data_IF_464336420655
#
_entry.id   IF_464336420655
#
_cell.length_a   1.000
_cell.length_b   1.000
_cell.length_c   1.000
_cell.angle_alpha   90.00
_cell.angle_beta   90.00
_cell.angle_gamma   90.00
#
_symmetry.space_group_name_H-M   'P 1'
#
loop_
_entity.id
_entity.type
_entity.pdbx_description
1 polymer ?
#
# COMPACT_ATOMS: atom_id res chain seq x y z
N UNK A 1 -5.33 3.99 53.49
CA UNK A 1 -5.87 4.93 52.38
C UNK A 1 -5.20 5.33 50.91
N UNK A 2 -3.37 5.74 51.30
CA UNK A 2 -2.86 6.17 50.40
C UNK A 2 -2.61 4.98 49.23
N UNK A 3 -2.45 4.24 49.76
CA UNK A 3 -1.93 2.91 49.40
C UNK A 3 -2.74 2.05 47.86
N UNK A 4 -4.25 2.84 48.47
CA UNK A 4 -5.17 1.90 47.61
C UNK A 4 -5.46 3.01 46.20
N UNK A 5 -5.46 4.18 46.53
CA UNK A 5 -5.14 5.02 45.73
C UNK A 5 -3.87 5.50 44.43
N UNK A 6 -2.97 4.87 45.51
CA UNK A 6 -2.06 4.55 44.26
C UNK A 6 -1.56 3.17 43.09
N UNK A 7 -2.54 2.34 43.85
CA UNK A 7 -2.79 1.02 43.08
C UNK A 7 -3.96 1.67 41.76
N UNK A 8 -4.99 2.15 42.39
CA UNK A 8 -6.02 2.89 41.29
C UNK A 8 -5.39 3.37 40.25
N UNK A 9 -4.79 4.29 40.79
CA UNK A 9 -3.91 5.19 39.57
C UNK A 9 -3.18 4.04 38.87
N UNK A 10 -2.45 3.45 39.06
CA UNK A 10 -1.24 2.14 37.83
C UNK A 10 -2.08 1.41 37.37
N UNK A 11 -3.38 0.55 37.89
CA UNK A 11 -4.48 -0.15 37.42
C UNK A 11 -5.00 1.08 35.99
N UNK A 12 -5.21 2.36 36.01
CA UNK A 12 -5.67 3.50 35.11
C UNK A 12 -4.55 3.28 34.78
N UNK A 13 -3.36 3.98 34.88
CA UNK A 13 -2.63 4.50 33.54
C UNK A 13 -2.45 3.04 32.62
N UNK A 14 -2.42 1.97 33.29
CA UNK A 14 -2.34 0.52 32.76
C UNK A 14 -3.68 0.25 31.61
N UNK A 15 -4.63 0.44 32.04
CA UNK A 15 -6.01 0.73 31.43
C UNK A 15 -5.35 1.73 29.96
N UNK A 16 -5.61 3.24 30.42
CA UNK A 16 -4.76 3.57 29.19
C UNK A 16 -3.89 3.64 28.13
N UNK A 17 -2.88 3.07 28.54
CA UNK A 17 -1.75 1.96 28.01
C UNK A 17 -2.76 1.17 26.81
N UNK A 18 -3.26 0.41 27.63
CA UNK A 18 -4.15 -0.64 26.84
C UNK A 18 -5.08 -0.33 25.56
N UNK A 19 -5.55 0.52 26.09
CA UNK A 19 -6.60 1.43 24.96
C UNK A 19 -5.67 2.13 24.41
N UNK A 20 -4.93 2.75 24.49
CA UNK A 20 -3.87 3.33 23.24
C UNK A 20 -3.78 2.78 21.97
N UNK A 21 -2.73 1.25 22.88
CA UNK A 21 -2.04 0.37 21.84
C UNK A 21 -3.68 -0.49 21.04
N UNK A 22 -4.91 -0.53 21.76
CA UNK A 22 -5.45 -1.49 20.92
C UNK A 22 -5.64 -0.37 19.53
N UNK A 23 -6.26 1.24 20.22
CA UNK A 23 -6.32 2.04 19.52
C UNK A 23 -5.89 2.15 18.26
N UNK A 24 -4.27 2.12 18.41
CA UNK A 24 -3.57 1.50 16.74
C UNK A 24 -3.37 1.10 16.05
N UNK A 25 -4.25 -0.68 17.03
CA UNK A 25 -4.21 -2.00 16.38
C UNK A 25 -5.17 -1.70 15.55
N UNK A 26 -6.27 -1.23 15.78
CA UNK A 26 -7.61 -1.09 15.35
C UNK A 26 -8.17 0.18 13.72
N UNK A 27 -6.94 1.41 14.08
CA UNK A 27 -6.55 1.83 12.80
C UNK A 27 -5.58 1.56 12.05
N UNK A 28 -5.12 0.77 12.20
CA UNK A 28 -4.01 -0.34 10.85
C UNK A 28 -5.02 -1.34 10.51
N UNK A 29 -5.96 -1.91 11.28
CA UNK A 29 -6.99 -3.14 10.62
C UNK A 29 -7.84 -2.26 9.79
N UNK A 30 -8.14 -1.35 10.28
CA UNK A 30 -9.25 -0.51 9.37
C UNK A 30 -8.88 0.46 8.15
N UNK A 31 -7.80 0.61 7.95
CA UNK A 31 -6.75 0.62 7.27
C UNK A 31 -6.28 -0.36 6.11
N UNK A 32 -6.33 -1.06 6.85
CA UNK A 32 -5.94 -2.45 5.55
C UNK A 32 -7.53 -3.14 5.26
N UNK A 33 -8.54 -3.14 5.72
CA UNK A 33 -10.22 -3.41 5.49
C UNK A 33 -10.59 -1.82 4.75
N UNK A 34 -10.51 -0.90 4.33
CA UNK A 34 -11.03 0.06 4.05
C UNK A 34 -11.39 -0.08 2.64
N UNK A 35 -12.39 -0.66 2.47
CA UNK A 35 -13.49 -0.82 0.95
C UNK A 35 -13.58 1.04 1.01
N UNK A 36 -13.96 1.10 -0.30
CA UNK A 36 -14.66 2.96 -0.37
C UNK A 36 -15.99 2.71 0.40
N UNK A 37 -15.77 3.20 1.12
CA UNK A 37 -16.91 4.11 2.15
C UNK A 37 -16.58 5.29 2.03
N UNK A 38 -16.72 6.27 0.94
CA UNK A 38 -17.01 7.52 1.37
C UNK A 38 -18.18 7.65 2.24
N UNK A 39 -18.11 8.35 3.12
CA UNK A 39 -19.13 8.99 3.97
C UNK A 39 -18.78 8.51 5.63
N UNK A 40 -17.58 8.50 6.20
CA UNK A 40 -17.67 8.69 7.59
C UNK A 40 -16.52 9.72 7.68
N UNK A 41 -17.60 11.38 8.31
CA UNK A 41 -16.98 12.07 8.34
C UNK A 41 -16.17 12.61 10.04
N UNK A 42 -15.59 11.58 10.35
CA UNK A 42 -14.87 10.91 11.04
C UNK A 42 -13.37 11.20 10.96
N UNK A 43 -12.71 11.88 11.68
CA UNK A 43 -11.38 12.42 11.81
C UNK A 43 -10.69 10.98 11.51
N UNK A 44 -10.03 10.71 10.25
CA UNK A 44 -9.31 9.64 9.56
C UNK A 44 -8.04 9.62 10.66
N UNK A 45 -7.70 8.46 10.67
CA UNK A 45 -6.49 7.94 11.19
C UNK A 45 -5.13 8.56 10.82
N UNK A 46 -4.01 8.58 11.44
CA UNK A 46 -3.05 9.01 10.37
C UNK A 46 -2.38 8.04 9.61
N UNK A 47 -2.70 6.87 9.77
CA UNK A 47 -2.56 5.46 9.17
C UNK A 47 -3.24 5.57 7.83
N UNK A 48 -4.89 5.33 7.97
CA UNK A 48 -5.44 6.26 7.10
C UNK A 48 -5.56 6.84 6.09
N UNK A 49 -4.71 8.58 6.30
CA UNK A 49 -4.14 9.13 5.79
C UNK A 49 -3.04 9.07 4.84
N UNK A 50 -2.26 8.06 5.55
CA UNK A 50 -0.86 7.71 4.78
C UNK A 50 -1.36 6.71 3.47
N UNK A 51 -1.96 5.59 3.74
CA UNK A 51 -2.45 5.19 2.84
C UNK A 51 -3.40 5.66 1.59
N UNK A 52 -4.33 6.66 2.30
CA UNK A 52 -4.61 7.17 0.95
C UNK A 52 -4.49 8.36 0.13
N UNK A 53 -3.25 8.68 1.06
CA UNK A 53 -2.18 10.01 0.13
C UNK A 53 -1.71 8.71 -0.59
N UNK A 54 -0.44 7.88 -0.48
CA UNK A 54 -0.21 7.28 -1.41
C UNK A 54 -0.78 6.08 -2.23
N UNK A 55 -2.33 5.94 -2.44
CA UNK A 55 -3.25 5.75 -3.59
C UNK A 55 -2.73 7.09 -4.63
N UNK A 56 -3.41 8.18 -3.79
CA UNK A 56 -2.97 9.81 -4.78
C UNK A 56 -2.22 9.35 -5.52
N UNK A 57 -0.88 9.29 -4.96
CA UNK A 57 0.54 9.50 -5.88
C UNK A 57 0.35 8.52 -6.75
N UNK A 58 -0.62 7.55 -7.42
CA UNK A 58 -0.29 6.47 -8.68
C UNK A 58 -0.23 7.67 -9.95
N UNK A 59 0.80 7.28 -10.58
CA UNK A 59 0.99 8.45 -11.54
C UNK A 59 1.43 9.50 -11.92
N UNK A 60 1.71 10.30 -10.96
CA UNK A 60 1.65 12.06 -10.66
C UNK A 60 3.34 11.82 -10.04
N UNK A 61 3.82 13.03 -10.92
CA UNK A 61 4.72 13.67 -10.68
C UNK A 61 4.99 14.35 -9.54
N UNK A 62 4.31 14.30 -8.37
CA UNK A 62 4.15 14.67 -6.86
C UNK A 62 5.05 13.66 -6.17
N UNK A 63 6.43 14.25 -5.74
CA UNK A 63 7.29 13.61 -4.96
C UNK A 63 7.78 11.97 -5.76
N UNK A 64 7.46 11.80 -6.98
CA UNK A 64 8.33 10.94 -8.30
C UNK A 64 9.57 11.36 -8.18
N UNK A 65 10.22 10.18 -7.92
CA UNK A 65 11.41 9.74 -7.77
C UNK A 65 12.25 8.86 -8.94
N UNK A 66 11.54 8.26 -9.72
CA UNK A 66 11.98 6.72 -10.71
C UNK A 66 10.96 7.18 -11.98
N UNK A 67 11.38 6.76 -12.95
CA UNK A 67 10.20 6.37 -14.62
C UNK A 67 10.55 5.36 -14.64
N UNK A 68 9.38 4.88 -14.64
CA UNK A 68 8.92 3.05 -14.93
C UNK A 68 8.39 3.45 -16.81
N UNK A 69 9.50 2.44 -17.43
CA UNK A 69 8.90 2.37 -18.37
C UNK A 69 8.42 1.03 -18.91
N UNK A 70 7.24 0.82 -19.75
CA UNK A 70 6.48 0.17 -19.92
C UNK A 70 6.14 0.05 -21.47
N UNK A 71 6.23 -0.72 -22.30
CA UNK A 71 5.78 -0.82 -23.69
C UNK A 71 6.06 0.38 -24.45
N UNK A 72 7.13 1.13 -24.46
CA UNK A 72 7.52 2.39 -25.23
C UNK A 72 6.52 3.57 -24.24
N UNK A 73 5.76 2.99 -23.31
CA UNK A 73 5.36 4.69 -22.25
C UNK A 73 6.13 4.64 -21.54
N UNK A 74 6.10 6.23 -20.40
CA UNK A 74 6.72 5.79 -19.09
C UNK A 74 5.41 6.57 -18.25
N UNK A 75 5.76 6.29 -17.67
CA UNK A 75 4.89 6.38 -16.10
C UNK A 75 5.39 7.23 -14.82
N UNK A 76 5.12 7.20 -14.10
CA UNK A 76 5.84 8.40 -12.89
C UNK A 76 5.79 7.17 -11.87
N UNK A 77 6.50 7.17 -10.95
CA UNK A 77 7.03 6.02 -10.27
C UNK A 77 7.39 6.42 -8.59
N UNK A 78 7.60 5.70 -7.48
CA UNK A 78 7.60 6.26 -6.46
C UNK A 78 8.46 5.20 -5.36
N UNK A 79 10.25 5.03 -5.66
CA UNK A 79 10.90 4.37 -5.16
C UNK A 79 10.24 3.56 -4.00
N UNK A 80 9.83 4.13 -2.94
CA UNK A 80 9.50 3.77 -1.62
C UNK A 80 8.30 2.73 -1.70
N UNK A 81 7.38 3.44 -2.73
CA UNK A 81 6.22 2.54 -2.80
C UNK A 81 6.47 0.77 -3.68
N UNK A 82 7.21 1.02 -5.18
CA UNK A 82 7.70 -0.19 -5.54
C UNK A 82 8.70 -0.93 -4.00
N UNK A 83 9.64 -0.77 -3.29
CA UNK A 83 10.59 -1.46 -2.47
C UNK A 83 9.57 -1.44 -1.15
N UNK A 84 8.15 -0.99 -0.84
CA UNK A 84 7.26 -1.64 -0.18
C UNK A 84 6.15 -3.00 -0.75
N UNK A 85 6.18 -3.40 -2.09
CA UNK A 85 5.47 -4.44 -2.81
C UNK A 85 6.66 -5.71 -3.18
N UNK A 86 7.87 -5.53 -3.43
CA UNK A 86 8.65 -6.22 -4.31
C UNK A 86 10.10 -5.91 -3.37
N UNK A 87 11.24 -6.52 -3.55
CA UNK A 87 12.79 -6.84 -3.42
C UNK A 87 13.04 -6.91 -4.66
N UNK A 88 12.10 -7.01 -5.54
CA UNK A 88 12.73 -7.99 -7.35
C UNK A 88 14.25 -6.65 -7.90
N UNK A 89 14.16 -5.29 -7.81
CA UNK A 89 14.85 -4.44 -7.59
C UNK A 89 15.91 -4.26 -6.33
N UNK A 90 17.01 -4.74 -6.41
CA UNK A 90 17.99 -5.43 -5.07
C UNK A 90 18.03 -3.72 -4.47
N UNK A 91 18.38 -2.56 -5.73
CA UNK A 91 18.78 -1.12 -5.00
C UNK A 91 18.16 -0.55 -6.21
N UNK A 92 17.16 0.58 -5.63
CA UNK A 92 16.48 1.36 -6.45
C UNK A 92 17.05 2.61 -5.71
N UNK A 93 18.39 2.75 -5.03
CA UNK A 93 18.19 4.31 -4.91
C UNK A 93 19.15 4.98 -5.75
N UNK A 94 19.79 4.42 -6.29
CA UNK A 94 20.39 5.35 -7.40
C UNK A 94 19.76 5.12 -8.72
N UNK A 95 18.67 4.26 -9.23
CA UNK A 95 17.92 3.90 -10.09
C UNK A 95 16.84 5.07 -10.33
N UNK A 96 17.42 5.71 -11.76
CA UNK A 96 16.42 6.62 -11.95
C UNK A 96 15.21 5.92 -13.08
N UNK A 97 15.57 4.70 -13.25
CA UNK A 97 14.34 4.54 -14.30
C UNK A 97 14.66 3.00 -13.79
N UNK A 98 13.18 2.14 -13.93
CA UNK A 98 13.08 0.75 -14.55
C UNK A 98 12.26 0.62 -15.36
N UNK A 99 12.05 -0.71 -15.71
CA UNK A 99 11.86 -1.25 -17.35
C UNK A 99 10.97 -2.53 -16.29
N UNK A 100 9.28 -2.79 -17.05
CA UNK A 100 8.82 -3.61 -17.21
C UNK A 100 8.81 -4.58 -18.62
N UNK A 101 9.95 -5.25 -18.96
CA UNK A 101 9.85 -6.26 -19.81
C UNK A 101 8.78 -7.30 -20.06
N UNK A 102 8.40 -7.22 -21.36
CA UNK A 102 7.35 -8.39 -21.88
C UNK A 102 5.90 -8.17 -21.24
N UNK A 103 5.35 -6.82 -20.60
CA UNK A 103 4.28 -6.21 -20.33
C UNK A 103 3.76 -5.60 -20.62
N UNK A 104 2.71 -5.90 -21.48
CA UNK A 104 1.88 -4.07 -22.42
C UNK A 104 1.33 -3.27 -21.67
N UNK A 105 1.26 -1.99 -21.63
CA UNK A 105 1.01 -0.67 -21.27
C UNK A 105 -0.37 -1.02 -20.73
N UNK A 106 -1.56 -1.68 -20.81
CA UNK A 106 -2.52 -1.93 -20.12
C UNK A 106 -2.21 -3.19 -18.49
N UNK A 107 -1.50 -3.58 -18.85
CA UNK A 107 -1.17 -4.87 -17.71
C UNK A 107 -0.42 -3.85 -17.06
N UNK A 108 0.50 -3.27 -17.24
CA UNK A 108 1.73 -2.37 -16.61
C UNK A 108 1.07 -1.33 -15.59
N UNK A 109 -0.27 -0.66 -16.36
CA UNK A 109 -1.02 0.52 -15.35
C UNK A 109 -1.69 -0.10 -14.35
N UNK A 110 -2.30 -1.37 -14.79
CA UNK A 110 -3.31 -2.37 -13.85
C UNK A 110 -2.27 -2.84 -12.78
N UNK A 111 -0.74 -3.17 -13.32
CA UNK A 111 -0.07 -4.03 -11.87
C UNK A 111 0.37 -2.76 -11.26
N UNK A 112 0.73 -1.20 -11.53
CA UNK A 112 1.17 -0.37 -11.03
C UNK A 112 0.40 0.44 -9.97
N UNK A 113 -1.31 0.18 -10.63
CA UNK A 113 -2.27 0.84 -9.73
C UNK A 113 -2.63 -0.18 -8.36
N UNK A 114 -2.69 -1.57 -8.99
CA UNK A 114 -1.94 -2.13 -7.62
C UNK A 114 -1.16 -1.70 -6.69
N UNK A 115 -0.03 -1.63 -7.09
CA UNK A 115 0.76 -1.55 -6.62
C UNK A 115 0.52 -0.42 -5.25
N UNK A 116 -0.04 0.83 -5.70
CA UNK A 116 -0.26 1.98 -4.99
C UNK A 116 -1.64 2.08 -4.36
N UNK A 117 -2.51 0.92 -4.68
CA UNK A 117 -3.70 1.04 -3.92
C UNK A 117 -4.20 -0.61 -3.67
N UNK A 118 -3.70 -1.37 -3.75
CA UNK A 118 -3.56 -2.61 -2.94
C UNK A 118 -5.11 -3.28 -4.06
N UNK A 119 -5.55 -2.69 -4.46
CA UNK A 119 -6.86 -3.16 -5.63
C UNK A 119 -6.89 -3.77 -7.28
N UNK A 120 -7.65 -4.83 -7.41
CA UNK A 120 -7.31 -4.89 -8.84
C UNK A 120 -8.80 -4.65 -8.96
N UNK A 121 -8.66 -3.99 -10.40
CA UNK A 121 -10.56 -3.76 -10.81
C UNK A 121 -11.30 -5.38 -11.09
N UNK A 122 -12.56 -5.72 -10.62
CA UNK A 122 -13.28 -6.69 -10.66
C UNK A 122 -13.60 -7.11 -11.73
N UNK A 123 -13.54 -6.29 -13.03
CA UNK A 123 -13.94 -7.15 -14.32
C UNK A 123 -12.88 -6.97 -15.41
N UNK A 124 -11.80 -7.53 -14.89
CA UNK A 124 -10.45 -7.66 -15.52
C UNK A 124 -10.99 -9.25 -16.39
N UNK A 125 -10.37 -8.97 -17.90
CA UNK A 125 -10.76 -10.37 -18.67
C UNK A 125 -9.74 -11.72 -18.44
N UNK A 126 -9.95 -12.98 -18.51
CA UNK A 126 -9.25 -13.88 -18.11
C UNK A 126 -7.87 -14.00 -18.47
N UNK A 127 -7.49 -13.66 -19.99
CA UNK A 127 -6.35 -13.13 -20.54
C UNK A 127 -5.25 -12.06 -20.04
N UNK A 128 -6.08 -11.05 -19.27
CA UNK A 128 -5.31 -9.99 -18.42
C UNK A 128 -4.95 -10.73 -17.04
N UNK A 129 -6.10 -11.16 -16.79
CA UNK A 129 -5.49 -12.00 -15.09
C UNK A 129 -4.21 -12.72 -15.32
N UNK A 130 -4.13 -13.41 -16.55
CA UNK A 130 -3.25 -14.28 -16.65
C UNK A 130 -1.99 -13.76 -17.11
N UNK A 131 -1.88 -12.71 -17.53
CA UNK A 131 -0.75 -11.67 -17.76
C UNK A 131 -0.27 -11.00 -16.77
N UNK A 132 -0.97 -10.23 -15.77
CA UNK A 132 -1.29 -9.70 -14.67
C UNK A 132 -0.20 -10.64 -13.46
N UNK A 133 -0.76 -12.06 -13.54
CA UNK A 133 -0.28 -13.01 -12.92
C UNK A 133 1.54 -13.26 -13.22
N UNK A 134 1.76 -13.26 -14.44
CA UNK A 134 3.48 -13.52 -15.00
C UNK A 134 3.83 -12.70 -14.43
N UNK A 135 3.32 -11.38 -14.91
CA UNK A 135 4.29 -10.42 -14.64
C UNK A 135 4.40 -10.15 -12.89
N UNK A 136 3.41 -10.74 -12.04
CA UNK A 136 3.76 -10.73 -10.29
C UNK A 136 4.63 -11.97 -9.96
N UNK A 137 4.51 -12.99 -10.71
CA UNK A 137 5.80 -14.08 -10.99
C UNK A 137 6.89 -13.50 -10.95
N UNK A 138 7.26 -13.14 -12.22
CA UNK A 138 8.24 -11.96 -12.54
C UNK A 138 9.01 -11.43 -11.76
N UNK A 139 8.27 -10.26 -11.61
CA UNK A 139 8.54 -9.33 -10.54
C UNK A 139 8.41 -9.43 -8.70
N UNK A 140 8.16 -10.77 -8.47
CA UNK A 140 8.11 -11.13 -7.10
C UNK A 140 6.99 -10.22 -6.57
N UNK A 141 5.89 -10.16 -6.81
CA UNK A 141 4.91 -9.25 -6.12
C UNK A 141 3.77 -10.57 -5.10
N UNK A 142 5.02 -10.87 -4.22
CA UNK A 142 4.17 -12.15 -3.54
C UNK A 142 2.91 -12.05 -3.01
N UNK A 143 2.44 -10.82 -2.84
CA UNK A 143 0.77 -10.42 -2.26
C UNK A 143 -0.12 -10.56 -3.07
N UNK A 144 0.42 -10.07 -4.38
CA UNK A 144 -0.68 -10.25 -5.49
C UNK A 144 -0.68 -11.63 -5.90
N UNK A 145 0.54 -12.72 -5.86
CA UNK A 145 0.42 -13.84 -6.66
C UNK A 145 -0.55 -14.46 -5.57
N UNK A 146 -0.49 -14.69 -3.97
CA UNK A 146 -1.42 -15.36 -3.53
C UNK A 146 -2.38 -14.81 -3.36
N UNK A 147 -2.98 -14.05 -4.06
CA UNK A 147 -4.82 -13.59 -4.24
C UNK A 147 -5.17 -14.24 -5.30
N UNK A 148 -4.57 -15.32 -6.25
CA UNK A 148 -5.10 -15.90 -7.01
C UNK A 148 -4.61 -17.22 -6.99
#
# INVERSE_FOLDING_TARGET
>A
MTSHLELLRDEHLQLQLKLADLQKRYDILEASCAKDTSEKHGRLSFVQKLVSTVAQLYDKDLYSDITIHCDGHQLRGHRFVIAARTDYWSDLSMADRIELKDVSYSVGCTLLKWIYTDRLDANLGDTMIMDILAAAIEYRLEELRQRF
#
